data_IF_820062449604
#
_entry.id   IF_820062449604
#
_cell.length_a   1.000
_cell.length_b   1.000
_cell.length_c   1.000
_cell.angle_alpha   90.00
_cell.angle_beta   90.00
_cell.angle_gamma   90.00
#
_symmetry.space_group_name_H-M   'P 1'
#
loop_
_entity.id
_entity.type
_entity.pdbx_description
1 polymer ?
#
# COMPACT_ATOMS: atom_id res chain seq x y z
N UNK A 1 -40.57 82.72 45.81
CA UNK A 1 -41.09 81.10 45.66
C UNK A 1 -39.65 80.71 44.84
N UNK A 2 -39.25 79.41 45.78
CA UNK A 2 -38.04 78.74 45.52
C UNK A 2 -38.66 77.66 44.41
N UNK A 3 -37.26 77.98 43.78
CA UNK A 3 -37.38 76.93 41.90
C UNK A 3 -36.42 75.57 43.10
N UNK A 4 -36.45 74.47 42.96
CA UNK A 4 -35.40 73.29 42.88
C UNK A 4 -35.02 72.90 41.62
N UNK A 5 -34.16 73.12 41.59
CA UNK A 5 -33.22 72.37 40.09
C UNK A 5 -32.21 71.03 40.39
N UNK A 6 -33.22 70.23 40.06
CA UNK A 6 -32.98 68.66 40.03
C UNK A 6 -31.89 68.31 38.88
N UNK A 7 -30.58 68.14 39.19
CA UNK A 7 -29.58 67.96 38.21
C UNK A 7 -29.77 66.43 37.92
N UNK A 8 -30.07 65.84 37.13
CA UNK A 8 -30.43 64.69 36.24
C UNK A 8 -29.18 64.50 35.83
N UNK A 9 -28.32 63.55 36.30
CA UNK A 9 -27.12 62.56 36.09
C UNK A 9 -27.91 61.59 35.22
N UNK A 10 -27.08 61.53 33.90
CA UNK A 10 -27.45 61.03 32.95
C UNK A 10 -26.42 59.95 33.21
N UNK A 11 -26.21 58.78 33.83
CA UNK A 11 -25.51 57.63 33.23
C UNK A 11 -25.30 57.38 31.81
N UNK A 12 -23.96 58.01 30.97
CA UNK A 12 -24.11 57.31 29.74
C UNK A 12 -23.17 56.02 29.92
N UNK A 13 -23.55 55.24 29.54
CA UNK A 13 -22.75 53.77 29.64
C UNK A 13 -22.17 53.73 28.38
N UNK A 14 -20.83 53.91 28.61
CA UNK A 14 -19.82 53.42 27.40
C UNK A 14 -19.42 52.03 27.76
N UNK A 15 -20.09 51.00 26.91
CA UNK A 15 -19.39 49.82 26.12
C UNK A 15 -18.21 50.22 25.30
N UNK A 16 -17.09 50.03 26.04
CA UNK A 16 -15.59 49.64 25.33
C UNK A 16 -15.75 48.16 24.64
N UNK A 17 -16.11 48.47 23.09
CA UNK A 17 -15.84 46.93 22.34
C UNK A 17 -14.39 46.61 22.51
N UNK A 18 -14.14 45.22 22.75
CA UNK A 18 -13.10 45.04 22.32
C UNK A 18 -12.44 44.82 21.08
N UNK A 19 -11.39 45.28 20.96
CA UNK A 19 -10.65 45.35 19.36
C UNK A 19 -10.03 44.08 18.65
N UNK A 20 -10.29 42.99 19.62
CA UNK A 20 -9.84 41.23 19.52
C UNK A 20 -10.90 40.75 18.82
N UNK A 21 -12.06 41.61 18.31
CA UNK A 21 -13.70 40.54 18.16
C UNK A 21 -14.43 40.02 18.78
N UNK A 22 -15.56 39.87 18.41
CA UNK A 22 -16.54 38.92 19.77
C UNK A 22 -16.42 37.48 19.80
N UNK A 23 -15.24 36.74 19.36
CA UNK A 23 -14.95 35.47 19.51
C UNK A 23 -13.99 35.34 20.73
N UNK A 24 -13.41 35.86 21.02
CA UNK A 24 -11.94 36.64 21.42
C UNK A 24 -12.16 36.35 23.34
N UNK A 25 -12.52 35.31 24.10
CA UNK A 25 -12.77 35.25 25.32
C UNK A 25 -11.81 34.63 26.19
N UNK A 26 -10.91 35.91 26.43
CA UNK A 26 -9.91 36.35 27.10
C UNK A 26 -9.79 36.84 28.27
N UNK A 27 -9.52 36.66 29.81
CA UNK A 27 -9.15 37.49 30.64
C UNK A 27 -8.33 38.87 29.89
N UNK A 28 -9.00 40.11 30.35
CA UNK A 28 -8.00 40.92 29.53
C UNK A 28 -7.02 41.69 30.38
N UNK A 29 -6.38 41.10 31.23
CA UNK A 29 -5.21 41.31 32.40
C UNK A 29 -4.25 40.00 32.22
N UNK A 30 -4.87 38.56 31.42
CA UNK A 30 -3.36 37.96 30.42
C UNK A 30 -2.63 38.27 29.70
N UNK A 31 -3.39 39.62 29.34
CA UNK A 31 -2.42 40.32 28.07
C UNK A 31 -1.74 42.06 28.22
N UNK A 32 -2.65 42.66 29.19
CA UNK A 32 -2.75 43.72 29.75
C UNK A 32 -2.69 44.01 30.92
N UNK A 33 -2.52 45.34 31.26
CA UNK A 33 -1.74 45.45 32.87
C UNK A 33 -2.47 46.48 33.51
N UNK A 34 -2.39 47.11 34.46
CA UNK A 34 -3.03 48.55 34.89
C UNK A 34 -2.10 49.73 34.90
N UNK A 35 -0.62 49.59 33.87
CA UNK A 35 0.14 50.83 34.04
C UNK A 35 -0.89 51.19 31.77
N UNK A 36 -0.82 50.34 31.60
CA UNK A 36 -1.25 50.43 29.79
C UNK A 36 -1.99 49.14 29.27
N UNK A 37 -2.19 49.73 27.60
CA UNK A 37 -2.30 48.39 27.17
C UNK A 37 -1.13 48.24 26.07
N UNK A 38 -0.17 48.43 26.33
CA UNK A 38 0.63 48.28 25.85
C UNK A 38 1.38 46.51 26.06
N UNK A 39 1.24 45.89 25.64
CA UNK A 39 1.84 43.96 25.95
C UNK A 39 3.31 44.04 26.25
N UNK A 40 3.79 43.92 26.84
CA UNK A 40 5.23 43.47 27.64
C UNK A 40 5.31 41.45 27.07
N UNK A 41 6.04 41.28 26.03
CA UNK A 41 6.46 40.24 24.94
C UNK A 41 7.19 39.26 26.11
N UNK A 42 7.60 39.99 26.71
CA UNK A 42 9.03 39.33 27.71
C UNK A 42 7.80 38.58 29.16
N UNK A 43 6.86 39.14 29.29
CA UNK A 43 5.52 38.46 29.90
C UNK A 43 4.91 38.17 29.81
N UNK A 44 4.26 38.08 28.13
CA UNK A 44 3.00 37.38 27.35
C UNK A 44 2.99 36.09 27.63
N UNK A 45 1.86 35.51 28.11
CA UNK A 45 1.97 33.68 28.52
C UNK A 45 0.91 33.60 27.47
N UNK A 46 0.61 33.89 26.17
CA UNK A 46 -0.27 32.77 25.20
C UNK A 46 0.29 31.38 24.63
N UNK A 47 0.00 30.38 24.98
CA UNK A 47 0.51 29.40 23.75
C UNK A 47 -0.21 29.02 23.27
N UNK A 48 0.88 28.73 21.86
CA UNK A 48 0.33 28.45 20.30
C UNK A 48 -0.15 27.21 20.48
N UNK A 49 0.83 26.23 21.11
CA UNK A 49 0.46 24.83 21.02
C UNK A 49 -1.00 24.22 21.47
N UNK A 50 -1.71 24.60 21.82
CA UNK A 50 -3.44 24.57 21.60
C UNK A 50 -3.91 24.71 20.83
N UNK A 51 -3.88 25.91 19.78
CA UNK A 51 -4.07 26.44 18.37
C UNK A 51 -4.12 25.26 17.17
N UNK A 52 -4.44 25.81 16.31
CA UNK A 52 -4.20 24.39 14.84
C UNK A 52 -3.25 24.70 14.25
N UNK A 53 -2.17 26.22 14.31
CA UNK A 53 -0.87 26.12 14.24
C UNK A 53 -0.26 26.33 15.06
N UNK A 54 1.02 25.01 15.64
CA UNK A 54 1.72 25.21 16.32
C UNK A 54 3.08 25.80 15.80
N UNK A 55 3.72 27.00 16.72
CA UNK A 55 4.57 27.90 16.73
C UNK A 55 6.10 26.50 16.63
N UNK A 56 6.56 26.24 15.60
CA UNK A 56 8.03 25.66 15.43
C UNK A 56 9.11 26.10 14.44
N UNK A 57 10.25 25.83 14.48
CA UNK A 57 11.28 26.18 13.81
C UNK A 57 11.45 27.54 14.35
N UNK A 58 11.12 28.07 12.75
CA UNK A 58 11.56 29.91 12.48
C UNK A 58 10.08 30.68 13.21
N UNK A 59 9.40 29.91 13.00
CA UNK A 59 7.81 30.53 13.75
C UNK A 59 7.38 30.99 14.95
N UNK A 60 8.54 30.28 15.70
CA UNK A 60 8.97 30.45 17.01
C UNK A 60 9.66 32.50 17.40
N UNK A 61 10.22 32.67 16.65
CA UNK A 61 10.84 33.74 16.40
C UNK A 61 10.66 34.42 15.65
N UNK A 62 9.44 34.61 14.84
CA UNK A 62 8.92 35.34 13.99
C UNK A 62 8.11 36.64 14.75
N UNK A 63 7.98 38.18 14.20
CA UNK A 63 7.39 38.85 14.59
C UNK A 63 5.55 38.37 15.03
N UNK A 64 4.89 38.87 15.94
CA UNK A 64 3.30 38.64 15.50
C UNK A 64 2.61 38.85 14.79
N UNK A 65 2.92 40.10 14.29
CA UNK A 65 2.50 41.36 13.17
C UNK A 65 2.25 40.73 11.90
N UNK A 66 3.45 39.49 11.55
CA UNK A 66 3.52 39.12 10.41
C UNK A 66 2.78 38.22 10.39
N UNK A 67 1.68 37.43 11.15
CA UNK A 67 0.74 36.71 11.16
C UNK A 67 -0.28 37.07 11.29
N UNK A 68 -0.53 37.91 12.19
CA UNK A 68 -1.95 38.94 12.52
C UNK A 68 -1.79 40.33 12.07
N UNK A 69 -2.50 40.45 10.94
CA UNK A 69 -2.18 42.13 10.22
C UNK A 69 -3.90 42.79 11.00
N UNK A 70 -4.22 42.00 12.34
CA UNK A 70 -5.03 42.42 12.75
C UNK A 70 -5.63 42.20 14.26
N UNK A 71 -5.80 43.15 14.91
CA UNK A 71 -5.80 42.30 16.62
C UNK A 71 -7.04 41.45 16.79
N UNK A 72 -8.04 41.06 15.68
CA UNK A 72 -8.61 40.02 15.81
C UNK A 72 -8.02 38.78 15.01
N UNK A 73 -7.45 38.13 16.46
CA UNK A 73 -6.65 36.52 15.88
C UNK A 73 -6.46 35.84 15.61
N UNK A 74 -8.03 34.77 15.54
CA UNK A 74 -8.50 34.25 14.46
C UNK A 74 -8.66 34.48 13.37
N UNK A 75 -8.38 35.20 12.89
CA UNK A 75 -7.98 35.58 11.49
C UNK A 75 -7.07 35.54 10.50
N UNK A 76 -5.78 34.80 11.26
CA UNK A 76 -4.59 34.55 11.04
C UNK A 76 -4.71 33.51 10.19
N UNK A 77 -4.32 33.22 8.68
CA UNK A 77 -4.25 31.91 8.01
C UNK A 77 -2.97 30.88 8.82
N UNK A 78 -3.67 29.57 8.91
CA UNK A 78 -2.61 28.38 8.90
C UNK A 78 -1.99 27.96 7.96
N UNK A 79 -2.67 28.00 6.80
CA UNK A 79 -1.67 27.41 5.75
C UNK A 79 -0.46 27.82 4.99
N UNK A 80 0.60 27.02 5.02
CA UNK A 80 1.44 27.43 4.35
C UNK A 80 1.52 28.31 3.08
N UNK A 81 0.94 28.40 1.72
CA UNK A 81 0.90 28.69 1.04
C UNK A 81 0.32 30.31 1.16
N UNK A 82 -0.59 30.90 2.05
CA UNK A 82 -1.22 31.97 2.22
C UNK A 82 -0.09 33.16 2.81
N UNK A 83 0.87 32.71 3.43
CA UNK A 83 2.06 33.58 3.82
C UNK A 83 3.32 33.04 3.25
N UNK A 84 3.83 31.90 2.20
CA UNK A 84 4.79 31.47 1.41
C UNK A 84 4.82 31.79 0.33
N UNK A 85 5.53 32.20 -0.67
CA UNK A 85 5.29 32.29 -1.89
C UNK A 85 5.84 30.78 -2.68
N UNK A 86 5.35 29.97 -3.14
CA UNK A 86 5.57 29.30 -3.95
C UNK A 86 6.78 29.43 -5.21
N UNK A 87 7.84 29.57 -5.10
CA UNK A 87 9.23 29.55 -6.04
C UNK A 87 9.20 28.23 -7.34
N UNK A 88 8.10 27.03 -6.76
CA UNK A 88 8.08 25.73 -7.49
C UNK A 88 6.84 25.87 -8.79
N UNK A 89 6.12 27.41 -8.91
CA UNK A 89 5.12 26.98 -10.09
C UNK A 89 4.42 25.71 -10.17
N UNK A 90 3.75 25.81 -9.16
CA UNK A 90 2.79 24.88 -8.52
C UNK A 90 3.10 22.90 -8.95
N UNK A 91 4.24 22.82 -9.55
CA UNK A 91 5.30 21.71 -10.32
C UNK A 91 4.97 20.93 -9.05
N UNK A 92 5.41 21.20 -7.62
CA UNK A 92 5.17 20.23 -6.84
C UNK A 92 3.54 20.28 -5.64
N UNK A 93 2.58 21.20 -5.93
CA UNK A 93 1.87 21.32 -4.84
C UNK A 93 1.81 22.12 -4.20
N UNK A 94 0.57 22.13 -3.00
CA UNK A 94 0.92 23.00 -1.71
C UNK A 94 1.26 22.18 -0.64
N UNK A 95 1.36 21.00 -0.61
CA UNK A 95 2.04 20.48 0.45
C UNK A 95 3.47 20.43 0.79
N UNK A 96 3.67 21.43 1.67
CA UNK A 96 4.84 22.32 1.41
C UNK A 96 5.47 20.91 2.61
N UNK A 97 5.06 20.61 3.79
CA UNK A 97 6.15 19.91 4.48
C UNK A 97 6.11 18.69 4.45
N UNK A 98 5.71 17.84 3.16
CA UNK A 98 6.00 16.47 2.60
C UNK A 98 7.70 16.80 2.19
N UNK A 99 8.72 17.97 2.13
CA UNK A 99 9.61 18.40 1.68
C UNK A 99 10.17 19.03 2.65
N UNK A 100 9.62 20.19 2.91
CA UNK A 100 10.26 21.46 3.94
C UNK A 100 9.75 21.51 5.10
N UNK A 101 10.53 22.02 6.27
CA UNK A 101 10.36 21.71 7.87
C UNK A 101 10.50 23.34 8.44
N UNK A 102 9.63 23.91 9.34
CA UNK A 102 9.49 24.74 9.76
C UNK A 102 11.21 25.64 10.20
N UNK A 103 12.08 24.77 10.35
CA UNK A 103 13.36 25.24 10.74
C UNK A 103 13.96 25.42 9.51
N UNK A 104 13.60 24.50 8.46
CA UNK A 104 14.33 25.22 7.09
C UNK A 104 13.66 24.50 6.01
N UNK A 105 13.44 25.47 4.84
CA UNK A 105 13.31 25.21 3.53
C UNK A 105 14.44 24.44 2.67
N UNK A 106 15.80 24.00 3.29
CA UNK A 106 16.63 23.25 2.49
C UNK A 106 16.01 22.06 2.75
N UNK A 107 16.03 21.15 1.58
CA UNK A 107 15.71 19.52 1.54
C UNK A 107 16.90 18.42 1.40
N UNK A 108 17.00 17.75 2.50
CA UNK A 108 18.06 16.93 2.80
C UNK A 108 17.78 15.24 2.57
N UNK A 109 16.65 14.93 2.00
CA UNK A 109 16.35 14.03 1.61
C UNK A 109 15.65 13.77 0.27
N UNK A 110 16.13 14.19 -0.88
CA UNK A 110 16.05 14.41 -2.18
C UNK A 110 16.03 12.64 -2.52
N UNK A 111 16.75 11.39 -2.45
CA UNK A 111 16.76 10.20 -2.56
C UNK A 111 15.62 9.32 -2.44
N UNK A 112 15.34 9.64 -1.09
CA UNK A 112 14.45 9.02 -0.14
C UNK A 112 12.84 9.59 -0.85
N UNK A 113 12.97 10.79 -1.14
CA UNK A 113 11.44 11.21 -2.09
C UNK A 113 11.51 10.59 -3.64
N UNK A 114 12.51 10.76 -4.17
CA UNK A 114 12.59 9.48 -5.42
C UNK A 114 12.22 8.03 -5.40
N UNK A 115 12.64 7.77 -4.17
CA UNK A 115 12.39 5.78 -4.13
C UNK A 115 10.77 5.82 -3.50
N UNK A 116 10.56 6.84 -2.80
CA UNK A 116 8.88 6.80 -2.38
C UNK A 116 7.78 7.05 -3.21
N UNK A 117 8.21 7.86 -4.05
CA UNK A 117 7.69 8.17 -5.60
C UNK A 117 8.41 7.28 -7.18
N UNK A 118 8.29 6.03 -6.90
CA UNK A 118 8.89 4.76 -7.09
C UNK A 118 9.79 5.18 -8.85
N UNK A 119 10.87 5.71 -8.25
CA UNK A 119 12.33 5.87 -9.17
C UNK A 119 13.30 6.39 -8.60
N UNK A 120 13.75 5.15 -7.42
CA UNK A 120 14.97 5.05 -6.76
C UNK A 120 16.35 5.95 -7.48
N UNK A 121 17.07 6.95 -6.83
CA UNK A 121 18.27 7.22 -7.29
C UNK A 121 19.52 6.58 -7.28
N UNK A 122 19.47 5.20 -7.65
CA UNK A 122 20.15 4.73 -7.62
C UNK A 122 21.25 4.38 -8.74
N UNK A 123 22.47 3.66 -8.96
CA UNK A 123 23.45 3.48 -10.31
C UNK A 123 24.25 4.67 -11.24
N UNK A 124 23.79 4.89 -11.98
CA UNK A 124 24.28 5.82 -12.90
C UNK A 124 22.88 7.10 -12.90
N UNK A 125 21.70 6.52 -12.14
CA UNK A 125 20.58 7.69 -12.31
C UNK A 125 21.20 8.70 -10.88
N UNK A 126 21.13 7.95 -9.78
CA UNK A 126 21.97 8.59 -8.91
C UNK A 126 22.68 9.78 -9.46
N UNK A 127 23.93 10.03 -10.14
CA UNK A 127 24.67 10.75 -10.54
C UNK A 127 24.07 11.83 -11.69
N UNK A 128 23.01 12.04 -11.93
CA UNK A 128 21.85 12.83 -12.96
C UNK A 128 21.99 14.35 -12.24
N UNK A 129 22.04 15.18 -12.76
CA UNK A 129 21.74 16.56 -12.54
C UNK A 129 20.47 16.63 -12.78
N UNK A 130 19.55 17.34 -11.63
CA UNK A 130 18.15 17.73 -11.42
C UNK A 130 17.49 18.28 -12.44
N UNK A 131 18.09 18.84 -13.77
CA UNK A 131 17.60 19.19 -14.91
C UNK A 131 17.44 18.40 -16.11
N UNK A 132 18.42 17.10 -16.00
CA UNK A 132 18.48 16.16 -16.70
C UNK A 132 17.25 15.26 -16.88
N UNK A 133 16.36 15.24 -15.89
CA UNK A 133 14.75 14.56 -15.30
C UNK A 133 13.94 15.66 -15.33
N UNK A 134 13.89 17.09 -14.66
CA UNK A 134 13.06 17.57 -14.62
C UNK A 134 13.38 18.85 -15.45
N UNK A 135 13.34 18.66 -16.93
CA UNK A 135 13.51 19.31 -17.97
C UNK A 135 12.62 20.59 -17.58
N UNK A 136 13.03 22.01 -17.35
CA UNK A 136 12.71 23.50 -16.91
C UNK A 136 13.32 24.57 -17.32
N UNK A 137 13.04 25.67 -17.35
CA UNK A 137 13.73 26.94 -17.81
C UNK A 137 14.12 27.26 -16.55
N UNK A 138 14.31 26.23 -15.39
CA UNK A 138 14.83 27.24 -13.89
C UNK A 138 14.82 25.77 -13.14
N UNK A 139 16.35 25.66 -12.54
CA UNK A 139 16.58 25.09 -10.83
C UNK A 139 15.13 24.66 -9.80
N UNK A 140 14.07 25.32 -9.89
CA UNK A 140 13.18 25.35 -8.89
C UNK A 140 11.94 24.60 -9.77
N UNK A 141 11.98 24.37 -10.81
CA UNK A 141 10.44 23.78 -11.29
C UNK A 141 10.79 22.34 -11.89
N UNK A 142 9.55 21.42 -10.93
CA UNK A 142 10.19 19.98 -10.83
C UNK A 142 9.43 19.87 -11.99
N UNK A 143 9.16 19.68 -13.05
CA UNK A 143 8.24 18.93 -14.03
C UNK A 143 8.68 17.57 -14.10
N UNK A 144 7.35 16.65 -13.78
CA UNK A 144 7.57 14.91 -13.73
C UNK A 144 7.19 15.00 -15.51
N UNK A 145 8.42 14.11 -15.97
CA UNK A 145 8.78 13.50 -17.00
C UNK A 145 8.16 12.14 -17.15
N UNK A 146 7.93 11.21 -15.90
CA UNK A 146 7.66 10.15 -15.81
C UNK A 146 8.61 9.31 -15.38
N UNK A 147 8.66 7.90 -14.65
CA UNK A 147 9.62 7.16 -14.24
C UNK A 147 9.93 6.31 -15.21
N UNK A 148 8.96 5.40 -16.08
CA UNK A 148 8.95 4.67 -17.03
C UNK A 148 10.25 4.82 -17.98
N UNK A 149 11.51 3.55 -18.13
CA UNK A 149 12.53 3.67 -18.51
C UNK A 149 12.43 4.44 -20.07
N UNK A 150 11.39 3.98 -20.64
CA UNK A 150 11.55 4.16 -22.17
C UNK A 150 11.22 5.88 -22.14
N UNK A 151 11.02 6.98 -20.96
CA UNK A 151 10.83 8.23 -21.19
C UNK A 151 12.05 8.56 -21.68
N UNK A 152 13.09 8.37 -21.51
CA UNK A 152 14.64 8.25 -21.68
C UNK A 152 15.28 7.54 -22.87
N UNK A 153 14.96 6.10 -22.74
CA UNK A 153 15.68 5.16 -23.35
C UNK A 153 14.98 4.61 -24.25
N UNK A 154 13.73 5.57 -24.73
CA UNK A 154 13.04 5.04 -26.38
C UNK A 154 14.02 4.65 -27.49
N UNK A 155 14.90 5.48 -27.71
CA UNK A 155 15.55 5.68 -29.11
C UNK A 155 16.95 4.70 -28.46
N UNK A 156 17.34 4.45 -27.37
CA UNK A 156 18.14 3.19 -27.03
C UNK A 156 17.70 2.00 -27.34
N UNK A 157 16.61 2.07 -26.93
CA UNK A 157 15.83 0.81 -27.34
C UNK A 157 15.49 0.77 -28.61
N UNK A 158 15.16 1.32 -29.77
CA UNK A 158 15.14 1.78 -30.67
C UNK A 158 16.34 1.40 -31.65
N UNK A 159 16.88 1.53 -31.14
CA UNK A 159 18.42 1.84 -31.81
C UNK A 159 19.48 0.58 -31.76
N UNK A 160 19.08 -0.64 -30.31
CA UNK A 160 19.89 -1.49 -30.61
C UNK A 160 19.53 -2.62 -31.69
N UNK A 161 20.47 -3.18 -31.70
CA UNK A 161 21.01 -4.24 -33.15
C UNK A 161 21.05 -5.49 -32.13
N UNK A 162 21.81 -5.53 -31.00
CA UNK A 162 22.79 -6.96 -30.51
C UNK A 162 22.30 -7.10 -29.11
N UNK A 163 20.89 -7.86 -28.64
CA UNK A 163 20.23 -8.41 -29.36
C UNK A 163 19.04 -7.31 -30.06
N UNK A 164 18.58 -7.97 -31.05
CA UNK A 164 17.47 -6.77 -32.25
C UNK A 164 16.42 -6.38 -31.30
N UNK A 165 15.79 -5.87 -30.13
CA UNK A 165 14.71 -5.92 -29.41
C UNK A 165 13.76 -5.58 -30.01
N UNK A 166 13.55 -5.39 -30.91
CA UNK A 166 12.18 -4.83 -32.06
C UNK A 166 12.48 -6.21 -32.80
N UNK A 167 12.94 -6.74 -32.97
CA UNK A 167 12.47 -8.41 -33.96
C UNK A 167 12.49 -9.34 -32.87
N UNK A 168 13.05 -9.39 -32.04
CA UNK A 168 12.91 -10.58 -31.16
C UNK A 168 11.63 -10.28 -30.36
N UNK A 169 10.91 -8.91 -30.17
CA UNK A 169 9.54 -8.50 -29.37
C UNK A 169 9.90 -8.67 -28.07
N UNK A 170 11.10 -8.11 -27.76
CA UNK A 170 11.35 -7.45 -26.07
C UNK A 170 9.83 -6.68 -25.81
N UNK A 171 9.82 -6.70 -24.25
CA UNK A 171 8.80 -5.73 -24.07
C UNK A 171 9.76 -3.81 -24.05
N UNK A 172 9.39 -3.12 -24.42
CA UNK A 172 9.69 -1.60 -24.80
C UNK A 172 9.54 -1.58 -22.72
N UNK A 173 7.99 -1.60 -22.32
CA UNK A 173 8.17 -1.09 -20.58
C UNK A 173 8.46 -2.11 -19.60
N UNK A 174 9.04 -3.42 -19.95
CA UNK A 174 10.09 -4.41 -19.05
C UNK A 174 11.18 -4.76 -19.09
N UNK A 175 12.28 -3.06 -19.40
CA UNK A 175 13.54 -3.02 -19.52
C UNK A 175 14.08 -4.36 -18.09
N UNK A 176 13.66 -3.79 -17.00
CA UNK A 176 14.07 -4.81 -15.68
C UNK A 176 14.23 -6.19 -15.86
N UNK A 177 13.83 -6.93 -17.07
CA UNK A 177 13.63 -8.17 -17.32
C UNK A 177 14.65 -8.58 -17.74
N UNK A 178 15.34 -7.65 -18.13
CA UNK A 178 17.15 -7.60 -18.60
C UNK A 178 17.87 -6.82 -18.51
N UNK A 179 17.19 -5.91 -17.78
CA UNK A 179 18.71 -4.90 -17.68
C UNK A 179 18.55 -4.67 -15.74
N UNK A 180 19.91 -4.24 -15.20
CA UNK A 180 20.00 -4.34 -14.06
C UNK A 180 19.93 -2.68 -13.73
N UNK A 181 19.06 -1.96 -12.69
CA UNK A 181 19.68 -0.70 -12.18
C UNK A 181 20.61 -0.18 -12.14
N UNK A 182 21.63 -1.55 -11.44
CA UNK A 182 22.81 -1.19 -10.52
C UNK A 182 24.03 -1.19 -11.28
N UNK A 183 23.34 -1.85 -12.97
CA UNK A 183 24.49 -1.71 -14.01
C UNK A 183 25.11 -0.23 -13.85
N UNK A 184 26.51 -0.39 -14.52
CA UNK A 184 27.12 0.83 -15.08
C UNK A 184 26.69 1.06 -17.06
N UNK A 185 25.98 -0.21 -17.24
CA UNK A 185 26.51 -0.28 -18.44
C UNK A 185 24.98 -1.32 -19.12
N UNK A 186 24.42 -1.10 -20.49
CA UNK A 186 23.19 -1.43 -20.85
C UNK A 186 24.01 -3.45 -21.46
N UNK A 187 25.00 -3.83 -21.28
CA UNK A 187 25.61 -4.99 -21.98
C UNK A 187 25.79 -5.79 -20.78
N UNK A 188 26.00 -5.63 -19.70
CA UNK A 188 25.76 -6.90 -18.75
C UNK A 188 24.29 -7.51 -18.40
N UNK A 189 23.50 -7.05 -19.28
CA UNK A 189 21.89 -7.75 -19.25
C UNK A 189 21.91 -9.28 -19.31
N UNK A 190 21.19 -9.66 -18.65
CA UNK A 190 21.26 -10.88 -18.05
C UNK A 190 19.40 -11.12 -18.23
N UNK A 191 19.22 -12.17 -18.84
CA UNK A 191 17.47 -12.58 -19.24
C UNK A 191 17.10 -13.49 -17.69
N UNK A 192 16.27 -12.50 -17.11
CA UNK A 192 15.40 -13.13 -15.54
C UNK A 192 14.32 -13.35 -16.19
N UNK A 193 13.98 -14.65 -15.81
CA UNK A 193 12.60 -15.52 -15.71
C UNK A 193 12.19 -15.18 -14.62
N UNK A 194 11.83 -14.34 -14.31
CA UNK A 194 11.17 -13.84 -12.92
C UNK A 194 9.34 -14.61 -12.63
N UNK A 195 8.42 -14.21 -13.91
CA UNK A 195 6.94 -14.59 -14.10
C UNK A 195 7.27 -15.98 -14.71
N UNK A 196 8.53 -16.68 -14.70
CA UNK A 196 8.22 -18.15 -14.93
C UNK A 196 9.34 -19.63 -14.07
N UNK A 197 9.07 -19.91 -13.58
CA UNK A 197 10.21 -20.63 -12.70
C UNK A 197 11.01 -21.54 -13.27
N UNK A 198 12.37 -21.14 -13.70
CA UNK A 198 13.24 -22.39 -14.27
C UNK A 198 13.63 -22.97 -12.96
N UNK A 199 13.03 -24.18 -13.76
CA UNK A 199 12.97 -25.22 -12.41
C UNK A 199 12.85 -26.76 -12.97
N UNK A 200 13.24 -28.08 -12.06
CA UNK A 200 13.45 -29.00 -12.38
C UNK A 200 13.30 -29.20 -14.20
N UNK A 201 12.22 -29.41 -14.92
CA UNK A 201 12.38 -29.88 -16.32
C UNK A 201 12.12 -28.66 -17.08
N UNK A 202 11.82 -27.72 -16.36
CA UNK A 202 11.93 -26.26 -17.31
C UNK A 202 12.78 -25.77 -17.31
N UNK A 203 14.14 -26.09 -16.32
CA UNK A 203 15.42 -25.84 -16.24
C UNK A 203 16.23 -26.71 -17.32
N UNK A 204 16.10 -25.77 -18.77
CA UNK A 204 16.43 -26.37 -19.80
C UNK A 204 17.53 -25.14 -20.28
N UNK A 205 18.80 -25.25 -21.02
CA UNK A 205 19.57 -24.32 -21.78
C UNK A 205 19.52 -23.91 -23.13
N UNK A 206 18.33 -24.79 -23.58
CA UNK A 206 18.25 -24.86 -25.05
C UNK A 206 16.50 -23.75 -25.02
N UNK A 207 16.73 -22.27 -25.21
CA UNK A 207 15.95 -21.66 -24.78
C UNK A 207 14.77 -21.87 -26.10
N UNK A 208 14.76 -22.47 -26.97
CA UNK A 208 14.07 -22.86 -28.37
C UNK A 208 13.40 -24.12 -28.02
N UNK A 209 13.35 -24.54 -26.93
CA UNK A 209 12.36 -25.31 -26.14
C UNK A 209 11.10 -25.01 -25.65
N UNK A 210 11.62 -23.53 -25.48
CA UNK A 210 10.22 -23.09 -25.06
C UNK A 210 9.70 -21.97 -25.96
N UNK A 211 10.76 -21.53 -26.09
CA UNK A 211 10.71 -19.92 -27.61
C UNK A 211 10.65 -20.32 -28.63
N UNK A 212 9.54 -21.19 -29.48
CA UNK A 212 9.25 -21.86 -30.26
C UNK A 212 9.06 -21.02 -31.74
N UNK A 213 8.89 -19.95 -31.37
CA UNK A 213 8.93 -18.89 -33.00
C UNK A 213 9.97 -17.67 -32.25
N UNK A 214 10.69 -16.61 -33.47
CA UNK A 214 11.57 -15.85 -33.51
C UNK A 214 11.61 -15.04 -32.44
N UNK A 215 10.02 -14.38 -31.95
CA UNK A 215 9.52 -13.25 -31.18
C UNK A 215 9.52 -14.10 -30.10
N UNK A 216 10.16 -13.83 -29.00
CA UNK A 216 10.87 -14.75 -27.35
C UNK A 216 9.29 -14.50 -26.26
N UNK A 217 8.74 -13.03 -26.82
CA UNK A 217 7.56 -12.65 -26.17
C UNK A 217 5.91 -13.67 -26.81
N UNK A 218 6.34 -14.44 -27.53
CA UNK A 218 5.08 -14.65 -28.15
C UNK A 218 4.96 -16.21 -27.16
N UNK A 219 5.78 -16.62 -26.15
CA UNK A 219 5.33 -17.99 -25.37
C UNK A 219 5.14 -17.28 -24.20
N UNK A 220 3.90 -17.94 -24.01
CA UNK A 220 2.40 -18.06 -22.44
C UNK A 220 3.64 -18.51 -21.43
N UNK A 221 3.33 -18.13 -20.34
CA UNK A 221 3.80 -18.96 -18.99
C UNK A 221 2.81 -19.24 -18.51
N UNK A 222 1.80 -19.51 -18.88
CA UNK A 222 0.77 -20.36 -18.67
C UNK A 222 0.49 -21.73 -18.59
N UNK A 223 1.05 -22.81 -17.32
CA UNK A 223 0.91 -23.79 -17.24
C UNK A 223 0.31 -24.47 -18.89
N UNK A 224 -0.94 -24.57 -18.27
CA UNK A 224 -1.54 -25.00 -19.58
C UNK A 224 -1.73 -24.55 -20.99
N UNK A 225 -0.52 -23.34 -21.18
CA UNK A 225 -0.86 -23.40 -22.61
C UNK A 225 0.23 -24.65 -23.23
N UNK A 226 0.82 -25.51 -22.29
CA UNK A 226 1.62 -26.59 -22.95
C UNK A 226 1.14 -27.97 -22.47
N UNK A 227 1.07 -27.71 -21.05
CA UNK A 227 0.46 -28.58 -20.29
C UNK A 227 -1.34 -28.73 -20.71
N UNK A 228 -2.31 -28.21 -21.53
CA UNK A 228 -3.81 -28.60 -21.18
C UNK A 228 -4.21 -30.22 -21.53
N UNK A 229 -3.10 -30.61 -22.59
CA UNK A 229 -3.65 -32.49 -22.78
C UNK A 229 -3.42 -33.11 -21.02
N UNK A 230 -2.11 -32.96 -20.26
CA UNK A 230 -2.08 -33.37 -19.37
C UNK A 230 -3.32 -33.23 -17.97
N UNK A 231 -3.46 -31.77 -17.87
CA UNK A 231 -4.84 -31.30 -17.27
C UNK A 231 -6.09 -31.54 -18.29
N UNK A 232 -6.33 -31.96 -18.98
CA UNK A 232 -7.43 -32.86 -19.34
C UNK A 232 -7.55 -34.44 -19.15
N UNK A 233 -6.61 -34.84 -19.03
CA UNK A 233 -6.06 -36.54 -18.78
C UNK A 233 -6.06 -36.82 -17.39
N UNK A 234 -5.78 -35.89 -16.33
CA UNK A 234 -5.59 -36.48 -15.62
C UNK A 234 -6.97 -36.83 -14.42
N UNK A 235 -6.66 -37.77 -14.11
CA UNK A 235 -8.36 -38.84 -13.19
C UNK A 235 -8.38 -39.00 -11.72
N UNK A 236 -6.89 -38.75 -11.27
CA UNK A 236 -6.74 -38.76 -9.47
C UNK A 236 -6.07 -37.63 -9.00
N UNK A 237 -6.88 -36.23 -8.37
CA UNK A 237 -8.46 -35.90 -8.64
C UNK A 237 -8.83 -35.83 -10.30
N UNK A 238 -9.47 -36.05 -10.90
CA UNK A 238 -10.57 -35.86 -11.95
C UNK A 238 -10.34 -34.24 -12.30
N UNK A 239 -9.31 -33.38 -12.82
CA UNK A 239 -9.70 -32.22 -13.07
C UNK A 239 -10.46 -31.02 -13.63
N UNK A 240 -11.12 -32.17 -15.01
CA UNK A 240 -12.29 -31.49 -15.46
C UNK A 240 -13.83 -31.65 -14.74
N UNK A 241 -13.80 -32.82 -14.79
CA UNK A 241 -15.06 -33.38 -13.81
C UNK A 241 -15.32 -32.77 -11.88
N UNK A 242 -14.02 -32.33 -11.51
CA UNK A 242 -14.20 -31.90 -10.55
C UNK A 242 -13.95 -30.14 -10.93
N UNK A 243 -14.10 -29.99 -11.49
CA UNK A 243 -14.09 -28.09 -12.05
C UNK A 243 -12.85 -27.38 -11.63
N UNK A 244 -11.61 -28.05 -11.36
CA UNK A 244 -10.55 -27.27 -11.22
C UNK A 244 -10.33 -26.56 -11.89
N UNK A 245 -9.87 -25.48 -10.97
CA UNK A 245 -8.97 -24.05 -12.19
C UNK A 245 -7.97 -24.40 -12.84
N UNK A 246 -7.76 -23.45 -13.79
CA UNK A 246 -6.76 -23.77 -14.58
C UNK A 246 -5.03 -23.24 -14.38
N UNK A 247 -5.03 -22.20 -12.80
CA UNK A 247 -4.50 -22.23 -12.39
C UNK A 247 -3.67 -23.41 -11.56
N UNK A 248 -2.32 -23.58 -12.25
CA UNK A 248 -1.95 -24.90 -11.80
C UNK A 248 -1.38 -24.45 -10.43
N UNK A 249 -0.49 -23.39 -10.00
CA UNK A 249 -0.05 -22.98 -8.74
C UNK A 249 -0.89 -22.57 -7.72
N UNK A 250 -2.06 -23.07 -7.43
CA UNK A 250 -3.04 -23.19 -6.30
C UNK A 250 -2.50 -24.18 -5.97
N UNK A 251 -1.92 -25.45 -6.49
CA UNK A 251 -1.91 -26.31 -6.12
C UNK A 251 -0.73 -27.30 -6.19
N UNK A 252 0.36 -27.06 -7.69
CA UNK A 252 1.48 -27.61 -7.97
C UNK A 252 2.25 -26.78 -7.52
N UNK A 253 3.26 -27.19 -7.17
CA UNK A 253 5.04 -26.65 -7.59
C UNK A 253 5.64 -27.01 -8.00
N UNK A 254 6.75 -26.40 -9.09
CA UNK A 254 7.85 -27.30 -9.89
C UNK A 254 8.96 -27.71 -9.11
N UNK A 255 9.27 -27.20 -7.46
CA UNK A 255 10.38 -27.15 -6.41
C UNK A 255 9.43 -27.54 -5.02
N UNK A 256 9.78 -28.70 -4.77
CA UNK A 256 10.48 -29.57 -5.47
C UNK A 256 10.21 -30.72 -6.27
N UNK A 257 8.76 -30.52 -6.85
CA UNK A 257 8.42 -31.32 -7.77
C UNK A 257 6.37 -31.04 -8.24
N UNK A 258 6.38 -31.77 -8.97
CA UNK A 258 4.71 -31.51 -9.21
C UNK A 258 3.56 -32.50 -8.64
N UNK A 259 4.28 -33.03 -8.15
CA UNK A 259 3.41 -34.33 -7.06
C UNK A 259 4.17 -34.21 -5.69
N UNK A 260 3.44 -34.31 -4.37
CA UNK A 260 2.16 -34.66 -4.47
C UNK A 260 1.29 -33.31 -4.58
N UNK A 261 0.37 -33.09 -5.33
CA UNK A 261 -0.17 -31.82 -5.05
C UNK A 261 -0.80 -31.38 -3.75
N UNK A 262 -0.55 -30.05 -3.30
CA UNK A 262 -0.97 -29.47 -2.17
C UNK A 262 -2.50 -28.91 -2.43
N UNK A 263 -3.09 -27.97 -1.18
CA UNK A 263 -3.97 -27.22 -1.45
C UNK A 263 -4.04 -26.34 -0.23
N UNK A 264 -3.43 -25.41 0.08
CA UNK A 264 -2.92 -24.95 1.67
C UNK A 264 -3.85 -24.03 1.89
N UNK A 265 -4.90 -23.64 1.27
CA UNK A 265 -6.38 -23.10 1.53
C UNK A 265 -7.05 -23.90 2.25
N UNK A 266 -7.32 -25.31 2.19
CA UNK A 266 -7.96 -26.35 3.12
C UNK A 266 -7.66 -25.69 4.74
N UNK A 267 -6.44 -25.20 5.20
CA UNK A 267 -6.45 -24.53 6.59
C UNK A 267 -7.03 -22.87 6.96
N UNK A 268 -7.03 -22.49 5.82
CA UNK A 268 -7.35 -20.69 5.85
C UNK A 268 -9.21 -20.61 5.31
N UNK A 269 -9.58 -20.97 4.61
CA UNK A 269 -10.87 -21.07 3.88
C UNK A 269 -11.86 -22.43 4.31
N UNK A 270 -11.35 -23.61 4.38
CA UNK A 270 -11.83 -24.61 4.67
C UNK A 270 -11.56 -25.83 6.14
N UNK A 271 -11.81 -26.82 5.87
CA UNK A 271 -12.01 -27.75 7.60
C UNK A 271 -10.34 -27.87 7.40
N UNK A 272 -9.70 -27.63 8.57
CA UNK A 272 -8.37 -27.61 8.45
C UNK A 272 -7.36 -29.27 8.37
N UNK A 273 -6.90 -29.68 7.84
CA UNK A 273 -5.96 -30.97 6.94
C UNK A 273 -4.56 -30.65 7.08
N UNK A 274 -3.97 -29.63 7.22
CA UNK A 274 -2.27 -29.76 7.16
C UNK A 274 -2.05 -29.53 8.67
N UNK A 275 -3.24 -29.17 9.44
CA UNK A 275 -2.74 -28.57 11.07
C UNK A 275 -3.66 -29.65 11.80
N UNK A 276 -3.85 -29.47 13.20
CA UNK A 276 -4.70 -30.54 14.25
C UNK A 276 -4.96 -31.69 14.27
N UNK A 277 -5.74 -32.34 14.30
CA UNK A 277 -5.88 -33.61 14.87
C UNK A 277 -5.77 -34.26 13.12
N UNK A 278 -5.97 -34.05 11.87
CA UNK A 278 -6.05 -34.11 11.08
C UNK A 278 -4.73 -34.08 9.94
N UNK A 279 -3.88 -33.86 10.56
CA UNK A 279 -2.15 -33.14 9.64
C UNK A 279 -1.71 -34.94 10.07
N UNK A 280 -1.52 -35.45 8.77
CA UNK A 280 -1.04 -36.50 8.16
C UNK A 280 -1.68 -37.28 8.66
N UNK A 281 -3.36 -37.38 8.46
CA UNK A 281 -3.93 -38.87 8.78
C UNK A 281 -4.50 -38.99 7.45
N UNK A 282 -4.56 -38.74 6.07
CA UNK A 282 -5.11 -38.26 5.02
C UNK A 282 -3.69 -38.61 3.88
N UNK A 283 -3.67 -39.69 2.63
CA UNK A 283 -2.67 -39.55 1.60
C UNK A 283 -3.43 -38.92 0.42
N UNK A 284 -4.33 -38.96 0.08
CA UNK A 284 -5.29 -38.64 -1.25
C UNK A 284 -6.79 -37.96 -0.98
N UNK A 285 -6.65 -36.60 -1.79
CA UNK A 285 -7.97 -36.12 -1.67
C UNK A 285 -9.52 -36.96 -1.29
N UNK A 286 -9.62 -38.42 -1.93
CA UNK A 286 -10.69 -39.21 -1.88
C UNK A 286 -10.90 -39.37 -0.86
N UNK A 287 -10.15 -39.65 0.09
CA UNK A 287 -9.86 -40.55 1.84
C UNK A 287 -11.29 -39.68 2.23
N UNK A 288 -11.24 -38.29 1.77
CA UNK A 288 -12.47 -37.38 2.77
C UNK A 288 -13.34 -37.08 1.81
N UNK A 289 -13.24 -36.37 0.67
CA UNK A 289 -13.97 -36.51 -0.89
C UNK A 289 -14.74 -37.43 -1.45
N UNK A 290 -15.63 -38.15 -0.82
CA UNK A 290 -16.38 -39.24 -1.70
C UNK A 290 -16.65 -39.49 -3.04
N UNK A 291 -16.48 -38.01 -3.52
CA UNK A 291 -17.26 -38.12 -5.04
C UNK A 291 -16.18 -37.75 -5.80
N UNK A 292 -15.27 -38.19 -6.98
CA UNK A 292 -14.05 -37.56 -7.48
C UNK A 292 -14.64 -36.71 -8.65
N UNK A 293 -16.27 -36.37 -8.35
CA UNK A 293 -16.35 -35.26 -9.72
C UNK A 293 -17.02 -34.15 -8.97
N UNK A 294 -16.98 -34.02 -8.08
CA UNK A 294 -17.63 -33.18 -7.02
C UNK A 294 -16.70 -33.08 -5.16
N UNK A 295 -15.94 -32.38 -5.52
CA UNK A 295 -15.27 -32.31 -4.02
C UNK A 295 -15.86 -31.67 -2.65
N UNK A 296 -17.31 -31.16 -3.35
CA UNK A 296 -18.42 -30.37 -2.04
C UNK A 296 -19.50 -31.88 -1.40
N UNK A 297 -19.12 -32.50 -2.10
CA UNK A 297 -18.95 -34.60 -1.22
C UNK A 297 -18.24 -34.66 -0.40
N UNK A 298 -18.23 -34.55 1.10
CA UNK A 298 -17.42 -35.30 1.77
C UNK A 298 -17.71 -36.25 2.92
N UNK A 299 -17.03 -36.72 3.71
CA UNK A 299 -17.09 -37.12 4.78
C UNK A 299 -16.55 -37.67 5.55
N UNK A 300 -17.59 -37.43 7.40
CA UNK A 300 -16.25 -37.10 8.23
C UNK A 300 -16.21 -38.57 8.83
N UNK A 301 -17.75 -39.63 8.63
CA UNK A 301 -17.86 -40.59 9.23
C UNK A 301 -17.82 -41.98 8.74
N UNK A 302 -16.47 -41.92 7.35
CA UNK A 302 -16.21 -43.05 6.83
C UNK A 302 -14.32 -43.40 7.56
N UNK A 303 -14.03 -42.47 8.09
CA UNK A 303 -12.88 -42.48 8.54
C UNK A 303 -13.28 -43.29 10.31
N UNK A 304 -11.91 -43.64 10.76
CA UNK A 304 -11.71 -45.03 12.40
C UNK A 304 -12.44 -44.33 13.07
N UNK A 305 -12.12 -43.06 13.52
CA UNK A 305 -12.26 -42.04 14.50
C UNK A 305 -13.99 -41.94 14.72
N UNK A 306 -14.59 -41.86 13.84
CA UNK A 306 -15.94 -41.48 13.91
C UNK A 306 -17.30 -42.66 13.30
N UNK A 307 -16.75 -43.75 12.57
CA UNK A 307 -16.89 -44.53 11.57
C UNK A 307 -18.72 -45.36 12.74
N UNK A 308 -18.61 -45.25 14.16
CA UNK A 308 -19.20 -46.00 14.88
C UNK A 308 -20.28 -45.40 15.34
N UNK A 309 -21.44 -44.98 15.00
CA UNK A 309 -22.73 -44.12 15.36
C UNK A 309 -23.07 -44.51 16.94
N UNK A 310 -22.95 -45.57 17.16
CA UNK A 310 -23.06 -45.64 18.84
C UNK A 310 -22.21 -45.23 19.49
N UNK A 311 -20.98 -44.89 19.29
CA UNK A 311 -19.81 -44.36 19.75
C UNK A 311 -20.24 -42.52 20.04
N UNK A 312 -19.97 -42.31 18.91
CA UNK A 312 -20.38 -40.99 18.64
C UNK A 312 -21.78 -40.00 18.67
N UNK A 313 -23.07 -41.35 19.43
CA UNK A 313 -24.36 -40.76 19.85
C UNK A 313 -24.02 -40.39 21.72
N UNK A 314 -23.06 -41.54 21.83
CA UNK A 314 -23.14 -41.22 23.30
C UNK A 314 -21.97 -40.57 23.93
N UNK A 315 -21.16 -39.66 22.43
CA UNK A 315 -20.13 -38.23 22.89
C UNK A 315 -21.40 -37.11 23.32
N UNK A 316 -22.30 -37.34 22.13
CA UNK A 316 -23.23 -36.08 22.08
C UNK A 316 -24.59 -36.42 22.45
N UNK A 317 -24.83 -36.79 24.02
CA UNK A 317 -25.99 -37.26 24.57
C UNK A 317 -26.57 -35.86 25.26
N UNK A 318 -26.02 -34.96 25.37
CA UNK A 318 -26.24 -33.74 26.12
C UNK A 318 -26.65 -32.97 24.90
N UNK A 319 -26.32 -33.03 23.78
CA UNK A 319 -26.22 -32.20 22.23
C UNK A 319 -27.68 -32.86 22.11
N UNK A 320 -28.66 -31.75 21.68
CA UNK A 320 -30.08 -31.82 21.18
C UNK A 320 -30.41 -31.48 19.84
N UNK A 321 -30.88 -32.57 19.19
CA UNK A 321 -31.35 -32.59 17.81
C UNK A 321 -29.81 -33.24 17.47
N UNK A 322 -28.96 -33.66 18.07
CA UNK A 322 -27.75 -34.39 17.34
C UNK A 322 -28.13 -35.35 15.90
N UNK A 323 -27.37 -35.21 14.83
CA UNK A 323 -27.54 -35.95 13.61
C UNK A 323 -26.08 -36.28 13.24
N UNK A 324 -26.43 -37.67 13.30
CA UNK A 324 -25.06 -38.51 13.21
C UNK A 324 -24.66 -37.93 11.56
N UNK A 325 -24.39 -37.00 10.45
CA UNK A 325 -24.55 -36.51 9.43
C UNK A 325 -23.11 -35.84 8.95
N UNK A 326 -22.15 -35.78 8.10
CA UNK A 326 -21.15 -35.47 7.99
C UNK A 326 -21.50 -33.92 7.72
N UNK A 327 -22.11 -33.55 6.87
CA UNK A 327 -22.75 -31.70 7.24
C UNK A 327 -22.89 -31.19 8.32
N UNK A 328 -23.54 -32.30 9.34
CA UNK A 328 -24.04 -31.71 10.79
C UNK A 328 -22.61 -31.70 11.21
N UNK A 329 -22.04 -32.55 10.99
CA UNK A 329 -20.86 -32.60 12.18
C UNK A 329 -19.87 -31.85 11.45
N UNK A 330 -19.83 -31.20 10.66
CA UNK A 330 -18.60 -30.29 9.88
C UNK A 330 -19.21 -28.57 10.36
N UNK A 331 -20.36 -28.65 10.45
CA UNK A 331 -21.25 -27.29 11.08
C UNK A 331 -21.02 -26.92 12.42
N UNK A 332 -20.88 -28.06 12.99
CA UNK A 332 -20.31 -27.72 14.56
C UNK A 332 -18.96 -27.62 14.73
N UNK A 333 -18.25 -28.72 13.77
CA UNK A 333 -16.82 -28.83 14.36
C UNK A 333 -16.18 -28.69 13.24
N UNK A 334 -16.21 -26.93 12.50
CA UNK A 334 -15.46 -26.36 11.15
C UNK A 334 -14.15 -26.46 11.27
N UNK A 335 -13.04 -26.84 12.58
CA UNK A 335 -11.95 -27.02 12.96
C UNK A 335 -11.01 -28.12 13.15
N UNK A 336 -12.55 -29.05 13.40
CA UNK A 336 -12.17 -30.33 13.26
C UNK A 336 -11.80 -30.47 14.88
N UNK A 337 -11.93 -29.59 16.02
CA UNK A 337 -11.64 -29.75 17.47
C UNK A 337 -13.02 -29.94 17.82
N UNK A 338 -13.39 -30.67 19.03
CA UNK A 338 -14.71 -30.69 19.84
C UNK A 338 -14.95 -30.12 21.11
N UNK A 339 -14.48 -28.74 20.90
CA UNK A 339 -15.04 -27.84 21.78
C UNK A 339 -15.84 -27.57 22.28
#
# INVERSE_FOLDING_TARGET
MSSIIVFLLGITWVQAQSPHGPSFEVDCGACHNSNGWDINIDTFQYNHDTLSFRLEGIHLVTDCKECHASLVFDQAPSDCASCHNDIHNMTVGNDCVRCHTPQSWLVDNIPELHEENGFPLIGIHGNLSCVDCHISETNQRFDRLGNDCINCHMQDYLNTTAPNHQEIGYSAENCMDCHDLFSSAWEDAVIRHFFFPLTLGHNTQECQECHLTAKYSDTSPECVSCHLTDFNNTTEPDHQAGFFPMDCTLCHTTDPGWMPAGFPDHDNEFFPIYSGKHKGEWDSCIDCHTNSNDFSSFSCIDCHAHNNQSKVNNQHDEVNNFVYQSSACYSCHPTGEAD
#
